data_IF_364901144277
#
_entry.id   IF_364901144277
#
_cell.length_a   1.000
_cell.length_b   1.000
_cell.length_c   1.000
_cell.angle_alpha   90.00
_cell.angle_beta   90.00
_cell.angle_gamma   90.00
#
_symmetry.space_group_name_H-M   'P 1'
#
loop_
_entity.id
_entity.type
_entity.pdbx_description
1 polymer ?
#
# COMPACT_ATOMS: atom_id res chain seq x y z
N UNK A 1 9.04 4.39 -7.92
CA UNK A 1 9.87 4.57 -6.37
C UNK A 1 9.26 3.82 -5.30
N UNK A 2 7.63 4.41 -4.37
CA UNK A 2 7.27 3.35 -3.74
C UNK A 2 6.77 2.12 -4.11
N UNK A 3 6.55 1.86 -5.21
CA UNK A 3 5.64 0.81 -6.03
C UNK A 3 6.66 -0.54 -6.00
N UNK A 4 7.87 0.22 -6.94
CA UNK A 4 8.41 -1.04 -6.73
C UNK A 4 9.54 -1.51 -5.54
N UNK A 5 8.94 -0.52 -4.30
CA UNK A 5 9.59 -1.00 -3.00
C UNK A 5 8.95 -1.73 -2.44
N UNK A 6 7.51 -1.56 -2.77
CA UNK A 6 6.98 -3.23 -2.01
C UNK A 6 7.12 -4.66 -3.48
N UNK A 7 7.51 -4.35 -4.22
CA UNK A 7 8.38 -5.69 -5.12
C UNK A 7 9.22 -6.10 -4.34
N UNK A 8 10.33 -5.43 -3.75
CA UNK A 8 11.21 -5.89 -2.74
C UNK A 8 10.87 -7.15 -1.87
N UNK A 9 11.38 -7.89 -1.83
CA UNK A 9 11.44 -9.26 -0.77
C UNK A 9 12.34 -8.27 0.51
N UNK A 10 11.35 -8.23 1.80
CA UNK A 10 11.62 -7.97 3.00
C UNK A 10 12.00 -9.19 3.78
N UNK A 11 13.07 -9.27 4.70
CA UNK A 11 12.76 -10.55 5.36
C UNK A 11 12.01 -10.57 6.52
N UNK A 12 12.44 -9.21 6.83
CA UNK A 12 11.56 -8.75 7.85
C UNK A 12 10.67 -7.47 7.91
N UNK A 13 9.31 -7.46 8.77
CA UNK A 13 8.64 -5.92 9.29
C UNK A 13 9.30 -4.61 9.34
N UNK A 14 10.35 -5.15 10.35
CA UNK A 14 11.14 -3.79 10.98
C UNK A 14 12.01 -3.63 10.12
N UNK A 15 12.57 -4.40 8.88
CA UNK A 15 13.42 -3.46 8.05
C UNK A 15 13.01 -2.80 6.98
N UNK A 16 11.79 -2.77 6.69
CA UNK A 16 10.95 -2.66 5.72
C UNK A 16 10.69 -1.08 6.36
N UNK A 17 10.51 -0.97 7.77
CA UNK A 17 10.20 0.55 8.74
C UNK A 17 11.36 1.29 8.39
N UNK A 18 12.58 0.50 8.56
CA UNK A 18 13.47 1.58 8.64
C UNK A 18 14.34 2.06 7.34
N UNK A 19 14.01 1.32 6.11
CA UNK A 19 14.10 1.38 5.04
C UNK A 19 13.10 2.60 4.74
N UNK A 20 12.16 2.50 4.85
CA UNK A 20 10.95 3.69 4.85
C UNK A 20 11.89 4.55 5.53
N UNK A 21 11.97 4.78 6.61
CA UNK A 21 12.68 5.80 7.10
C UNK A 21 13.54 6.66 6.32
N UNK A 22 15.23 5.67 5.90
CA UNK A 22 16.32 6.09 5.19
C UNK A 22 16.19 6.63 4.17
N UNK A 23 14.87 6.05 3.29
CA UNK A 23 14.39 6.38 2.03
C UNK A 23 13.69 7.72 1.63
N UNK A 24 12.86 7.36 2.31
CA UNK A 24 11.57 8.98 1.90
C UNK A 24 11.73 9.71 3.64
N UNK A 25 12.28 9.23 3.75
CA UNK A 25 12.82 10.77 5.30
C UNK A 25 11.25 11.04 6.25
N UNK A 26 10.32 9.50 6.19
CA UNK A 26 9.20 9.98 6.51
C UNK A 26 9.03 8.31 7.98
N UNK A 27 8.04 8.73 8.75
CA UNK A 27 7.06 7.33 9.33
C UNK A 27 6.74 6.23 9.28
N UNK A 28 6.81 5.40 9.37
CA UNK A 28 6.02 3.99 8.67
C UNK A 28 4.41 4.27 8.53
N UNK A 29 3.58 5.16 9.80
CA UNK A 29 2.47 5.02 9.57
C UNK A 29 1.67 6.26 8.62
N UNK A 30 2.95 7.47 8.53
CA UNK A 30 2.95 8.83 6.95
C UNK A 30 2.93 7.84 6.20
N UNK A 31 4.30 7.20 5.83
CA UNK A 31 4.16 6.17 4.33
C UNK A 31 3.15 5.47 3.68
N UNK A 32 2.26 4.83 5.17
CA UNK A 32 1.06 4.03 4.34
C UNK A 32 -0.41 5.10 4.18
N UNK A 33 0.09 6.61 4.53
CA UNK A 33 -1.05 7.16 4.32
C UNK A 33 -0.88 7.84 2.63
N UNK A 34 0.41 7.73 2.45
CA UNK A 34 0.54 8.33 1.18
C UNK A 34 0.73 7.23 0.12
N UNK A 35 1.21 6.06 0.36
CA UNK A 35 0.85 4.72 -0.41
C UNK A 35 -0.97 4.66 -0.47
N UNK A 36 -1.91 4.92 0.18
CA UNK A 36 -3.28 5.01 0.26
C UNK A 36 -3.79 5.90 -0.24
N UNK A 37 -3.19 7.23 -0.24
CA UNK A 37 -3.35 7.98 -1.43
C UNK A 37 -2.89 7.82 -2.89
N UNK A 38 -1.71 7.23 -2.53
CA UNK A 38 -1.01 7.20 -4.27
C UNK A 38 -1.80 6.23 -5.00
N UNK A 39 -2.25 4.86 -4.07
CA UNK A 39 -3.20 3.89 -4.86
C UNK A 39 -4.44 4.27 -5.38
N UNK A 40 -5.33 5.40 -5.01
CA UNK A 40 -6.06 6.00 -5.69
C UNK A 40 -5.77 6.79 -7.36
N UNK A 41 -4.58 7.47 -7.27
CA UNK A 41 -4.01 8.18 -8.27
C UNK A 41 -3.75 6.91 -9.32
N UNK A 42 -4.17 7.67 -10.86
CA UNK A 42 -3.76 6.79 -12.16
C UNK A 42 -2.21 6.37 -12.15
N UNK A 43 -1.32 7.75 -11.55
CA UNK A 43 0.20 7.40 -11.48
C UNK A 43 0.74 5.70 -10.67
N UNK A 44 -0.05 6.05 -9.96
CA UNK A 44 0.34 4.32 -9.25
C UNK A 44 -0.36 2.86 -10.24
N UNK A 45 -1.36 3.26 -10.68
CA UNK A 45 -1.99 2.22 -11.74
C UNK A 45 -0.85 2.26 -12.97
N UNK A 46 -0.56 3.14 -13.80
CA UNK A 46 0.46 2.99 -14.91
C UNK A 46 1.69 2.44 -14.26
N UNK A 47 2.05 2.72 -12.92
CA UNK A 47 3.49 2.07 -12.90
C UNK A 47 3.24 0.18 -12.42
N UNK A 48 2.13 0.23 -11.78
CA UNK A 48 2.36 -1.30 -11.46
C UNK A 48 0.61 -1.63 -11.09
N UNK A 49 0.07 -2.03 -12.46
CA UNK A 49 -1.76 -1.71 -12.44
C UNK A 49 -1.95 -3.44 -11.55
N UNK A 50 -1.41 -4.66 -11.89
CA UNK A 50 -1.51 -5.38 -10.86
C UNK A 50 -1.73 -5.40 -9.52
N UNK A 51 -0.41 -4.94 -8.87
CA UNK A 51 -0.12 -4.59 -7.48
C UNK A 51 -1.77 -3.57 -7.00
N UNK A 52 -2.00 -2.54 -7.87
CA UNK A 52 -2.53 -1.23 -7.11
C UNK A 52 -4.25 -2.17 -6.87
N UNK A 53 -4.39 -3.33 -8.43
CA UNK A 53 -5.85 -3.82 -8.42
C UNK A 53 -5.95 -4.47 -7.11
N UNK A 54 -5.08 -5.46 -6.65
CA UNK A 54 -5.21 -6.15 -5.41
C UNK A 54 -4.81 -5.74 -4.08
N UNK A 55 -4.30 -4.39 -4.37
CA UNK A 55 -4.51 -3.69 -3.30
C UNK A 55 -5.76 -2.86 -3.05
N UNK A 56 -6.33 -2.38 -3.81
CA UNK A 56 -7.76 -1.66 -3.95
C UNK A 56 -9.07 -2.89 -3.38
N UNK A 57 -8.43 -4.22 -4.04
CA UNK A 57 -9.79 -5.05 -3.76
C UNK A 57 -9.47 -5.58 -2.50
N UNK A 58 -8.32 -5.81 -1.36
CA UNK A 58 -8.36 -5.78 -0.24
C UNK A 58 -8.81 -5.02 0.96
N UNK A 59 -8.61 -3.81 0.29
CA UNK A 59 -9.05 -2.14 0.84
C UNK A 59 -10.91 -2.29 1.09
N UNK A 60 -11.16 -2.69 -0.08
CA UNK A 60 -12.85 -2.70 -0.67
C UNK A 60 -13.38 -3.90 0.40
N UNK A 61 -12.66 -5.27 0.38
CA UNK A 61 -12.92 -6.20 1.35
C UNK A 61 -12.92 -5.47 3.16
N UNK A 62 -11.90 -4.96 2.93
CA UNK A 62 -12.04 -5.00 4.62
C UNK A 62 -13.03 -3.50 4.98
N UNK A 63 -12.88 -2.58 3.37
CA UNK A 63 -14.15 -1.37 4.20
C UNK A 63 -15.87 -2.31 4.02
N UNK A 64 -15.84 -3.34 3.20
CA UNK A 64 -16.84 -4.19 3.34
C UNK A 64 -17.19 -4.65 5.15
N UNK A 65 -15.86 -5.35 5.36
CA UNK A 65 -15.91 -5.73 6.53
C UNK A 65 -16.49 -5.08 7.43
N UNK A 66 -16.31 -3.98 7.73
CA UNK A 66 -16.13 -3.15 8.64
C UNK A 66 -17.25 -2.35 8.62
N UNK A 67 -18.21 -2.19 7.34
CA UNK A 67 -19.38 -2.46 6.86
C UNK A 67 -20.86 -2.94 7.52
N UNK A 68 -20.36 -4.50 7.89
CA UNK A 68 -21.10 -5.31 8.10
C UNK A 68 -22.31 -5.70 7.21
N UNK A 69 -22.02 -5.20 5.75
CA UNK A 69 -22.87 -5.71 4.53
C UNK A 69 -22.31 -6.57 4.27
N UNK A 70 -22.98 -8.02 4.28
CA UNK A 70 -22.92 -9.31 3.57
C UNK A 70 -22.58 -9.14 2.36
N UNK A 71 -21.60 -9.47 1.26
CA UNK A 71 -21.59 -9.24 -0.08
C UNK A 71 -22.74 -10.53 -0.23
N UNK A 72 -23.84 -10.51 -1.05
CA UNK A 72 -25.03 -11.33 -1.39
C UNK A 72 -24.97 -11.27 -2.93
#
# INVERSE_FOLDING_TARGET
KILEFEQKWWKYAGAKESSIRELFDMTPSRYYEVLNSLIDRDDALAACPMLIKRLRRMREVRLAERQGRPIA
#
